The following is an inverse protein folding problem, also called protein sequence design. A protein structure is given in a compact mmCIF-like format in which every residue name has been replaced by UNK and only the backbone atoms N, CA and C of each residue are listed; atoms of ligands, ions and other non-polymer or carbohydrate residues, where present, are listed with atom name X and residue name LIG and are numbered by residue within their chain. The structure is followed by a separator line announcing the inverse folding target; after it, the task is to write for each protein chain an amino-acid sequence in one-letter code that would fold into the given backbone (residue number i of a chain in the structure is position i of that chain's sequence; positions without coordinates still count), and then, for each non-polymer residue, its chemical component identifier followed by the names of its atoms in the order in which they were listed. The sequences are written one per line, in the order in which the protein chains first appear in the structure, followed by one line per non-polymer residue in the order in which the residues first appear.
data_IF_022374886898
#
_entry.id   IF_022374886898
#
_cell.length_a   1.000
_cell.length_b   1.000
_cell.length_c   1.000
_cell.angle_alpha   90.00
_cell.angle_beta   90.00
_cell.angle_gamma   90.00
#
_symmetry.space_group_name_H-M   'P 1'
#
loop_
_entity.id
_entity.type
_entity.pdbx_description
1 polymer ?
#
# COMPACT_ATOMS: atom_id res chain seq x y z
N UNK A 1 -5.82 -16.54 15.50
CA UNK A 1 -6.16 -15.55 14.05
C UNK A 1 -6.56 -16.67 13.00
N UNK A 2 -7.33 -15.54 12.21
CA UNK A 2 -8.12 -16.21 10.77
C UNK A 2 -6.83 -16.89 9.70
N UNK A 3 -7.22 -17.97 9.59
CA UNK A 3 -6.98 -18.77 8.40
C UNK A 3 -7.76 -17.84 6.48
N UNK A 4 -6.78 -17.53 5.95
CA UNK A 4 -7.23 -16.66 5.06
C UNK A 4 -6.65 -17.61 3.70
N UNK A 5 -8.06 -17.93 2.89
CA UNK A 5 -7.32 -18.90 1.35
C UNK A 5 -6.53 -18.22 0.69
N UNK A 6 -6.21 -19.01 -0.15
CA UNK A 6 -5.07 -18.66 -1.24
C UNK A 6 -5.59 -17.29 -2.51
N UNK A 7 -6.94 -17.66 -2.27
CA UNK A 7 -7.78 -16.93 -3.33
C UNK A 7 -8.10 -15.29 -2.83
N UNK A 8 -8.34 -15.59 -1.21
CA UNK A 8 -8.34 -14.33 -0.30
C UNK A 8 -7.33 -13.58 -0.07
N UNK A 9 -5.76 -13.88 -0.29
CA UNK A 9 -4.79 -13.55 -0.30
C UNK A 9 -4.30 -12.92 -1.29
N UNK A 10 -4.54 -13.47 -2.31
CA UNK A 10 -4.23 -13.31 -3.52
C UNK A 10 -5.25 -11.68 -4.18
N UNK A 11 -6.38 -11.98 -4.10
CA UNK A 11 -7.48 -10.85 -3.99
C UNK A 11 -7.09 -9.38 -3.29
N UNK A 12 -6.79 -9.98 -1.98
CA UNK A 12 -6.16 -8.42 -1.03
C UNK A 12 -5.11 -8.28 -1.83
N UNK A 13 -3.98 -8.81 -1.60
CA UNK A 13 -2.87 -8.34 -2.69
C UNK A 13 -3.29 -7.74 -3.78
N UNK A 14 -4.25 -7.78 -4.49
CA UNK A 14 -4.21 -7.09 -6.17
C UNK A 14 -5.04 -5.76 -5.73
N UNK A 15 -5.50 -5.75 -4.65
CA UNK A 15 -6.43 -4.81 -4.41
C UNK A 15 -5.50 -3.85 -3.52
N UNK A 16 -4.39 -3.96 -2.69
CA UNK A 16 -3.73 -3.29 -2.29
C UNK A 16 -2.26 -2.67 -3.54
N UNK A 17 -2.55 -3.38 -4.20
CA UNK A 17 -1.33 -2.52 -5.19
C UNK A 17 -2.34 -1.85 -5.81
N UNK A 18 -3.36 -1.85 -6.09
CA UNK A 18 -4.20 -0.91 -7.10
C UNK A 18 -4.22 0.15 -5.33
N UNK A 19 -4.23 0.17 -4.64
CA UNK A 19 -4.46 0.94 -3.74
C UNK A 19 -3.09 2.39 -3.57
N UNK A 20 -2.40 1.36 -3.54
CA UNK A 20 -0.75 1.65 -3.41
C UNK A 20 -0.37 2.77 -4.16
N UNK A 21 -0.48 2.26 -5.79
CA UNK A 21 -0.46 3.08 -6.88
C UNK A 21 -1.59 4.35 -7.05
N UNK A 22 -2.54 4.32 -6.67
CA UNK A 22 -3.16 5.61 -6.55
C UNK A 22 -2.94 6.49 -5.19
N UNK A 23 -2.28 5.82 -4.51
CA UNK A 23 -1.82 6.91 -3.32
C UNK A 23 -0.01 7.59 -3.68
N UNK A 24 0.48 6.68 -4.20
CA UNK A 24 1.75 6.76 -5.27
C UNK A 24 1.72 8.14 -6.32
N UNK A 25 0.38 8.34 -6.86
CA UNK A 25 0.30 9.47 -8.12
C UNK A 25 -0.71 10.30 -7.02
N UNK A 26 -1.16 10.53 -5.94
CA UNK A 26 -1.85 11.24 -5.10
C UNK A 26 -0.44 11.98 -4.26
N UNK A 27 0.90 11.59 -4.43
CA UNK A 27 1.86 12.07 -3.40
C UNK A 27 2.30 13.09 -4.48
N UNK A 28 2.99 12.34 -5.63
CA UNK A 28 3.33 13.17 -6.71
C UNK A 28 2.82 14.87 -6.67
N UNK A 29 1.18 14.75 -6.98
CA UNK A 29 0.22 15.72 -7.04
C UNK A 29 0.49 16.62 -5.93
N UNK A 30 0.38 16.15 -4.86
CA UNK A 30 0.25 16.90 -3.36
C UNK A 30 2.05 17.06 -3.29
N UNK A 31 2.75 16.71 -3.89
CA UNK A 31 4.82 17.43 -3.92
C UNK A 31 4.64 18.68 -4.38
N UNK A 32 3.80 18.49 -5.87
CA UNK A 32 4.41 19.43 -6.52
C UNK A 32 3.52 20.41 -6.31
N UNK A 33 2.08 20.46 -5.94
CA UNK A 33 1.20 21.66 -5.19
C UNK A 33 2.44 22.07 -3.92
N UNK A 34 3.05 21.69 -3.16
CA UNK A 34 3.81 22.09 -2.06
C UNK A 34 4.78 22.76 -2.38
N UNK A 35 5.29 22.16 -3.90
CA UNK A 35 5.95 23.38 -4.28
C UNK A 35 6.00 24.40 -4.96
N UNK A 36 4.97 24.29 -5.06
CA UNK A 36 3.98 25.73 -5.47
C UNK A 36 3.46 26.39 -5.00
N UNK A 37 3.70 26.45 -2.93
CA UNK A 37 3.75 27.17 -2.36
C UNK A 37 2.17 26.66 -1.50
N UNK A 38 1.26 25.29 -1.44
CA UNK A 38 0.97 25.18 -1.12
C UNK A 38 0.60 24.48 0.42
N UNK A 39 0.03 24.60 1.57
CA UNK A 39 0.23 23.51 2.73
C UNK A 39 -0.10 22.77 3.02
N UNK A 40 0.54 21.66 2.34
CA UNK A 40 -0.04 20.14 1.58
C UNK A 40 1.06 19.21 2.88
N UNK A 41 1.62 19.73 3.33
CA UNK A 41 2.71 18.98 4.53
C UNK A 41 2.00 17.74 4.96
N UNK A 42 0.93 18.32 5.71
CA UNK A 42 0.44 16.96 6.48
C UNK A 42 -0.29 15.79 5.82
N UNK A 43 -0.82 16.10 4.30
CA UNK A 43 -1.41 15.28 3.75
C UNK A 43 -0.11 14.51 2.88
N UNK A 44 0.84 14.93 2.83
CA UNK A 44 2.13 14.43 1.92
C UNK A 44 2.68 13.48 3.32
N UNK A 45 2.95 13.67 4.50
CA UNK A 45 3.39 12.78 5.54
C UNK A 45 2.11 11.58 5.96
N UNK A 46 0.92 11.84 5.73
CA UNK A 46 -0.23 10.74 6.08
C UNK A 46 0.01 9.66 4.75
N UNK A 47 0.46 10.28 3.55
CA UNK A 47 0.33 9.44 2.09
C UNK A 47 1.44 8.37 2.27
N UNK A 48 2.66 9.22 2.91
CA UNK A 48 3.52 8.03 3.04
C UNK A 48 3.66 7.44 3.90
N UNK A 49 3.48 7.88 5.38
CA UNK A 49 3.20 6.60 6.50
C UNK A 49 1.92 5.14 5.50
N UNK A 50 0.93 6.23 5.28
CA UNK A 50 -0.13 4.74 3.89
C UNK A 50 0.96 4.10 3.50
N UNK A 51 1.54 4.21 2.33
CA UNK A 51 2.74 3.70 1.56
C UNK A 51 3.43 2.53 2.13
N UNK A 52 3.91 3.52 3.28
CA UNK A 52 4.85 2.67 4.19
C UNK A 52 3.67 1.36 4.93
N UNK A 53 2.72 1.47 5.15
CA UNK A 53 1.90 0.33 6.01
C UNK A 53 1.54 -0.49 4.56
N UNK A 54 1.05 -0.31 3.48
CA UNK A 54 0.48 -0.38 2.88
C UNK A 54 1.39 -1.83 2.11
N UNK A 55 2.87 -1.08 2.20
CA UNK A 55 4.26 -2.25 1.65
C UNK A 55 4.38 -3.15 2.31
N UNK A 56 4.15 -2.88 3.77
CA UNK A 56 4.36 -4.28 4.78
C UNK A 56 3.23 -5.15 4.87
N UNK A 57 1.99 -4.74 4.63
CA UNK A 57 1.20 -5.47 4.64
C UNK A 57 0.99 -6.59 3.45
N UNK A 58 1.88 -5.90 1.90
CA UNK A 58 1.90 -6.70 0.91
C UNK A 58 2.89 -7.41 1.20
N UNK A 59 4.05 -7.32 1.57
CA UNK A 59 5.32 -7.84 2.12
C UNK A 59 4.49 -9.39 3.04
N UNK A 60 3.54 -9.21 3.72
CA UNK A 60 3.52 -10.22 4.82
C UNK A 60 2.14 -10.68 4.50
N UNK A 61 1.74 -10.65 3.08
CA UNK A 61 0.73 -11.63 2.48
C UNK A 61 1.09 -12.40 1.63
N UNK A 62 3.12 -11.55 0.84
CA UNK A 62 3.34 -12.26 -0.07
C UNK A 62 4.26 -13.36 0.96
N UNK A 63 4.56 -13.24 2.18
CA UNK A 63 5.40 -14.47 2.91
C UNK A 63 4.28 -15.49 2.94
N UNK A 64 2.68 -15.15 3.55
CA UNK A 64 2.04 -16.15 3.70
C UNK A 64 1.72 -17.11 2.55
N UNK A 65 1.43 -16.33 0.94
CA UNK A 65 1.56 -17.13 0.35
C UNK A 65 2.53 -17.68 -0.44
N UNK A 66 3.40 -18.07 0.23
CA UNK A 66 5.15 -18.39 -0.06
C UNK A 66 4.88 -19.70 0.70
N UNK A 67 4.60 -20.01 2.28
CA UNK A 67 4.53 -20.52 3.34
C UNK A 67 3.09 -21.61 2.70
N UNK A 68 2.33 -21.12 1.99
CA UNK A 68 1.26 -21.96 1.31
C UNK A 68 1.76 -22.98 0.10
N UNK A 69 2.53 -22.42 -0.69
CA UNK A 69 3.21 -23.15 -1.68
C UNK A 69 4.43 -24.42 -1.36
N UNK A 70 4.81 -24.09 -0.35
CA UNK A 70 5.88 -24.61 0.45
C UNK A 70 5.41 -26.13 0.85
N UNK A 71 4.24 -26.46 1.25
CA UNK A 71 3.32 -27.22 1.56
C UNK A 71 2.64 -28.19 0.69
#
# INVERSE_FOLDING_TARGET
MKEYSIEELLAAKKSLVSTLSKIEKALVSLEEKQAQGSKNQSQITLSKNRVAALNISLDLIERELAKIHEK
#
